data_IF_737318057385
#
_entry.id   IF_737318057385
#
_cell.length_a   1.000
_cell.length_b   1.000
_cell.length_c   1.000
_cell.angle_alpha   90.00
_cell.angle_beta   90.00
_cell.angle_gamma   90.00
#
_symmetry.space_group_name_H-M   'P 1'
#
loop_
_entity.id
_entity.type
_entity.pdbx_description
1 polymer ?
#
# COMPACT_ATOMS: atom_id res chain seq x y z
N UNK A 1 -14.86 16.82 -11.86
CA UNK A 1 -14.20 16.87 -13.63
C UNK A 1 -13.08 16.60 -14.12
N UNK A 2 -12.15 17.82 -13.88
CA UNK A 2 -10.78 17.60 -14.52
C UNK A 2 -9.64 16.55 -13.73
N UNK A 3 -10.31 16.19 -12.63
CA UNK A 3 -9.16 14.25 -12.03
C UNK A 3 -9.90 13.44 -12.78
N UNK A 4 -11.14 13.19 -12.74
CA UNK A 4 -11.59 12.05 -13.87
C UNK A 4 -11.32 11.93 -14.91
N UNK A 5 -11.03 12.73 -15.56
CA UNK A 5 -10.31 13.43 -17.40
C UNK A 5 -8.92 12.81 -17.14
N UNK A 6 -8.37 13.19 -16.71
CA UNK A 6 -6.84 12.81 -15.82
C UNK A 6 -6.64 11.58 -15.49
N UNK A 7 -7.47 10.70 -15.00
CA UNK A 7 -7.69 9.37 -15.01
C UNK A 7 -8.02 8.25 -15.75
N UNK A 8 -8.86 9.11 -16.56
CA UNK A 8 -9.27 8.39 -17.94
C UNK A 8 -8.49 8.31 -18.94
N UNK A 9 -7.94 9.84 -18.66
CA UNK A 9 -6.08 9.79 -20.01
C UNK A 9 -5.57 8.50 -19.11
N UNK A 10 -5.57 8.46 -18.01
CA UNK A 10 -4.28 7.34 -17.76
C UNK A 10 -4.37 6.17 -18.14
N UNK A 11 -5.97 5.91 -17.69
CA UNK A 11 -6.32 4.48 -17.95
C UNK A 11 -5.95 4.30 -19.23
N UNK A 12 -6.96 4.80 -19.87
CA UNK A 12 -7.25 4.38 -21.85
C UNK A 12 -5.35 5.20 -22.64
N UNK A 13 -5.19 5.73 -22.57
CA UNK A 13 -3.38 6.11 -23.25
C UNK A 13 -2.27 6.45 -22.04
N UNK A 14 -2.26 5.37 -21.32
CA UNK A 14 -1.19 5.16 -20.72
C UNK A 14 0.43 5.29 -21.20
N UNK A 15 0.15 4.32 -23.03
CA UNK A 15 1.55 4.86 -23.50
C UNK A 15 2.33 6.42 -23.88
N UNK A 16 0.69 7.27 -24.27
CA UNK A 16 0.66 8.56 -24.62
C UNK A 16 1.30 9.73 -23.51
N UNK A 17 1.10 9.36 -22.36
CA UNK A 17 1.27 9.56 -21.46
C UNK A 17 2.52 10.79 -20.51
N UNK A 18 3.56 9.52 -21.06
CA UNK A 18 5.25 9.86 -20.93
C UNK A 18 5.59 10.15 -19.98
N UNK A 19 6.20 11.94 -19.79
CA UNK A 19 6.50 12.65 -18.55
C UNK A 19 4.98 12.80 -17.26
N UNK A 20 3.81 12.90 -17.85
CA UNK A 20 3.01 13.07 -17.09
C UNK A 20 2.53 11.78 -16.07
N UNK A 21 3.32 10.77 -15.86
CA UNK A 21 3.07 10.40 -14.87
C UNK A 21 3.57 10.70 -13.45
N UNK A 22 4.34 11.50 -13.55
CA UNK A 22 5.10 12.18 -12.32
C UNK A 22 3.33 13.09 -11.96
N UNK A 23 2.90 13.81 -12.90
CA UNK A 23 1.73 13.80 -12.47
C UNK A 23 0.37 13.43 -11.59
N UNK A 24 0.18 12.08 -12.36
CA UNK A 24 -0.86 10.97 -11.93
C UNK A 24 -0.30 10.73 -10.45
N UNK A 25 0.88 10.62 -10.02
CA UNK A 25 1.22 9.88 -8.98
C UNK A 25 1.36 10.53 -8.03
N UNK A 26 1.62 11.91 -8.26
CA UNK A 26 1.61 13.40 -7.35
C UNK A 26 0.48 13.69 -6.95
N UNK A 27 -0.23 13.34 -7.70
CA UNK A 27 -1.71 13.29 -7.76
C UNK A 27 -2.23 12.15 -6.31
N UNK A 28 -1.93 10.67 -6.81
CA UNK A 28 -1.87 9.68 -5.81
C UNK A 28 -1.45 9.71 -4.52
N UNK A 29 -0.35 10.10 -4.51
CA UNK A 29 0.43 10.13 -2.97
C UNK A 29 -0.09 11.12 -2.02
N UNK A 30 -0.78 12.48 -2.85
CA UNK A 30 -1.54 13.52 -2.85
C UNK A 30 -2.88 12.82 -1.53
N UNK A 31 -3.63 12.13 -2.47
CA UNK A 31 -4.80 11.48 -1.82
C UNK A 31 -4.74 10.43 -0.74
N UNK A 32 -3.14 9.74 -0.99
CA UNK A 32 -2.42 8.65 0.37
C UNK A 32 -2.43 10.03 1.40
N UNK A 33 -1.80 10.85 1.23
CA UNK A 33 -1.49 11.54 2.49
C UNK A 33 -2.84 11.89 3.43
N UNK A 34 -3.83 12.16 2.74
CA UNK A 34 -5.30 12.71 3.38
C UNK A 34 -5.95 11.80 3.29
N UNK A 35 -5.71 10.14 3.25
CA UNK A 35 -6.15 9.16 3.73
C UNK A 35 -7.52 8.86 2.57
N UNK A 36 -7.54 9.39 1.53
CA UNK A 36 -8.87 9.03 0.47
C UNK A 36 -8.32 8.20 -0.78
N UNK A 37 -7.76 7.60 0.02
CA UNK A 37 -7.22 6.61 -1.39
C UNK A 37 -7.93 5.07 -1.24
N UNK A 38 -8.44 4.87 -2.38
CA UNK A 38 -9.68 3.15 -1.92
C UNK A 38 -8.43 2.18 -1.59
N UNK A 39 -9.22 1.71 -0.18
CA UNK A 39 -7.97 0.36 0.47
C UNK A 39 -7.36 -0.97 -0.17
N UNK A 40 -7.45 -0.94 -1.49
CA UNK A 40 -7.44 -2.05 -2.37
C UNK A 40 -5.97 -1.72 -3.34
N UNK A 41 -5.61 -0.61 -3.70
CA UNK A 41 -4.65 -0.54 -4.43
C UNK A 41 -3.53 -1.54 -4.27
N UNK A 42 -3.01 -2.15 -3.53
CA UNK A 42 -1.67 -2.74 -3.10
C UNK A 42 -2.12 -4.44 -3.09
N UNK A 43 -3.23 -4.89 -2.99
CA UNK A 43 -3.90 -6.24 -2.22
C UNK A 43 -3.28 -7.56 -3.18
N UNK A 44 -3.72 -7.12 -4.47
CA UNK A 44 -4.54 -8.13 -5.55
C UNK A 44 -3.48 -8.72 -6.40
N UNK A 45 -2.38 -8.72 -5.94
CA UNK A 45 -1.07 -9.38 -7.00
C UNK A 45 -1.05 -11.06 -6.24
N UNK A 46 -1.92 -11.63 -5.49
CA UNK A 46 -1.77 -13.16 -4.63
C UNK A 46 -2.41 -13.78 -5.01
N UNK A 47 -3.74 -13.77 -5.40
CA UNK A 47 -5.22 -14.27 -5.54
C UNK A 47 -4.93 -15.44 -6.73
N UNK A 48 -4.04 -15.46 -7.06
CA UNK A 48 -4.34 -15.91 -8.46
C UNK A 48 -3.29 -16.73 -8.55
N UNK A 49 -2.65 -17.60 -7.62
CA UNK A 49 -1.42 -18.23 -7.78
C UNK A 49 -2.30 -19.50 -6.75
N UNK A 50 -2.93 -19.75 -5.79
CA UNK A 50 -3.21 -20.77 -4.81
C UNK A 50 -4.35 -21.73 -5.37
N UNK A 51 -5.01 -21.29 -6.28
CA UNK A 51 -5.98 -22.27 -6.76
C UNK A 51 -5.69 -23.07 -7.59
N UNK A 52 -4.72 -24.38 -7.27
CA UNK A 52 -4.54 -25.59 -7.69
C UNK A 52 -3.72 -26.80 -6.82
N UNK A 53 -4.50 -27.25 -5.55
CA UNK A 53 -4.33 -28.52 -5.14
C UNK A 53 -5.72 -28.92 -4.69
N UNK A 54 -5.68 -30.20 -5.55
CA UNK A 54 -6.85 -31.36 -5.71
C UNK A 54 -7.81 -30.94 -4.44
N UNK A 55 -8.94 -31.28 -5.32
CA UNK A 55 -10.32 -31.93 -4.47
C UNK A 55 -9.86 -33.73 -4.08
N UNK A 56 -10.04 -33.58 -2.53
CA UNK A 56 -10.37 -34.83 -2.48
C UNK A 56 -11.59 -34.98 -1.01
N UNK A 57 -12.74 -35.66 -1.30
CA UNK A 57 -13.76 -35.73 -0.80
C UNK A 57 -13.48 -36.20 0.66
N UNK A 58 -13.89 -35.93 1.81
CA UNK A 58 -14.92 -37.01 2.91
C UNK A 58 -15.56 -36.50 3.73
N UNK A 59 -16.52 -36.80 3.40
CA UNK A 59 -18.19 -36.84 4.27
C UNK A 59 -17.93 -37.84 4.90
N UNK A 60 -18.12 -37.35 6.82
CA UNK A 60 -19.01 -38.14 7.54
C UNK A 60 -20.35 -37.07 8.51
N UNK A 61 -21.19 -37.27 8.41
CA UNK A 61 -22.26 -36.95 9.28
C UNK A 61 -22.74 -37.61 10.63
N UNK A 62 -22.85 -36.16 11.37
CA UNK A 62 -23.87 -36.00 12.54
C UNK A 62 -23.62 -36.53 13.67
N UNK A 63 -24.24 -36.10 14.75
CA UNK A 63 -25.77 -36.45 15.28
C UNK A 63 -26.02 -35.50 17.02
N UNK A 64 -26.68 -34.61 16.84
CA UNK A 64 -28.09 -34.50 17.83
C UNK A 64 -27.63 -33.78 19.52
N UNK A 65 -28.59 -32.59 19.16
CA UNK A 65 -29.04 -32.05 20.49
C UNK A 65 -30.10 -32.43 21.59
N UNK A 66 -30.43 -31.75 22.51
CA UNK A 66 -31.58 -30.96 22.73
C UNK A 66 -31.93 -29.33 23.31
N UNK A 67 -32.11 -28.45 23.42
CA UNK A 67 -33.38 -27.67 24.04
C UNK A 67 -33.43 -27.31 25.45
N UNK A 68 -33.31 -26.13 25.48
CA UNK A 68 -34.78 -25.46 26.39
C UNK A 68 -35.57 -24.46 26.26
N UNK A 69 -36.31 -23.51 26.11
CA UNK A 69 -37.00 -22.51 25.61
C UNK A 69 -37.50 -21.61 26.76
N UNK A 70 -37.77 -20.26 25.86
CA UNK A 70 -37.94 -18.80 26.31
C UNK A 70 -37.86 -18.15 27.58
N UNK A 71 -38.34 -17.12 27.92
CA UNK A 71 -38.53 -16.19 26.72
C UNK A 71 -37.85 -14.66 27.00
N UNK A 72 -37.62 -13.45 25.82
CA UNK A 72 -37.92 -12.13 25.88
C UNK A 72 -37.30 -11.43 27.03
N UNK A 73 -36.60 -10.85 27.09
CA UNK A 73 -35.92 -9.20 27.82
C UNK A 73 -35.31 -8.34 26.84
N UNK A 74 -35.96 -7.69 26.14
CA UNK A 74 -35.29 -6.54 25.61
C UNK A 74 -34.81 -5.28 26.93
N UNK A 75 -32.69 -5.20 26.54
CA UNK A 75 -32.30 -4.39 27.17
C UNK A 75 -31.33 -4.20 25.92
N UNK A 76 -31.07 -2.99 25.46
CA UNK A 76 -30.21 -1.67 25.90
C UNK A 76 -28.89 -2.06 26.00
N UNK A 77 -27.85 -1.29 24.92
CA UNK A 77 -27.61 -0.49 23.92
C UNK A 77 -26.27 -0.38 23.46
N UNK A 78 -26.36 0.13 21.88
CA UNK A 78 -24.80 -0.09 21.77
C UNK A 78 -24.71 1.41 21.60
N UNK A 79 -25.54 2.35 22.13
CA UNK A 79 -25.49 4.00 22.50
C UNK A 79 -24.77 4.24 24.07
N UNK A 80 -23.46 3.08 24.38
CA UNK A 80 -22.80 3.41 25.57
C UNK A 80 -21.73 4.34 25.17
N UNK A 81 -21.02 4.86 24.10
CA UNK A 81 -19.58 5.18 23.96
C UNK A 81 -19.65 6.42 23.54
N UNK A 82 -20.60 7.47 23.73
CA UNK A 82 -20.92 8.73 23.85
C UNK A 82 -20.60 9.51 24.94
N UNK A 83 -20.45 8.55 26.06
CA UNK A 83 -20.69 9.28 27.47
C UNK A 83 -19.73 9.34 27.86
N UNK A 84 -18.36 9.55 27.02
CA UNK A 84 -17.39 9.77 27.47
C UNK A 84 -16.54 11.71 26.77
N UNK A 85 -17.30 12.01 26.25
CA UNK A 85 -17.41 13.26 25.66
C UNK A 85 -18.01 14.49 26.37
N UNK A 86 -18.66 14.04 27.71
CA UNK A 86 -18.85 15.53 28.61
C UNK A 86 -18.25 15.52 29.60
N UNK A 87 -17.41 15.61 29.98
CA UNK A 87 -16.50 16.23 31.27
C UNK A 87 -15.72 17.37 30.92
N UNK A 88 -16.14 18.58 31.25
CA UNK A 88 -15.61 19.50 31.58
C UNK A 88 -13.87 19.81 31.42
N UNK A 89 -13.63 20.74 30.03
CA UNK A 89 -12.88 22.59 30.77
C UNK A 89 -13.04 22.82 29.49
N UNK A 90 -13.24 24.23 29.64
CA UNK A 90 -13.53 25.11 28.57
C UNK A 90 -12.54 25.37 27.59
N UNK A 91 -13.06 24.89 26.38
CA UNK A 91 -12.39 25.35 25.08
C UNK A 91 -13.44 25.06 23.72
N UNK A 92 -13.99 26.12 22.89
CA UNK A 92 -14.79 25.83 21.38
C UNK A 92 -15.54 24.89 21.06
N UNK A 93 -16.50 25.00 20.89
CA UNK A 93 -17.06 23.72 20.26
C UNK A 93 -16.46 23.29 19.06
N UNK A 94 -15.84 22.03 18.69
CA UNK A 94 -15.48 21.84 17.24
C UNK A 94 -17.18 21.66 16.33
N UNK A 95 -16.79 22.41 15.13
CA UNK A 95 -17.76 22.81 14.02
C UNK A 95 -18.72 21.23 13.94
N UNK A 96 -19.87 20.96 14.27
CA UNK A 96 -20.57 20.06 13.22
C UNK A 96 -20.38 19.93 11.99
N UNK A 97 -20.20 19.21 11.29
CA UNK A 97 -19.72 19.22 9.90
C UNK A 97 -21.13 19.56 9.05
N UNK A 98 -21.46 20.57 8.68
CA UNK A 98 -22.53 21.29 7.55
C UNK A 98 -23.38 19.75 7.07
N UNK A 99 -24.22 20.01 6.32
CA UNK A 99 -24.82 18.93 5.15
C UNK A 99 -24.14 19.19 4.08
N UNK A 100 -23.92 20.39 3.77
CA UNK A 100 -22.71 21.09 2.61
C UNK A 100 -21.71 20.06 2.25
N UNK A 101 -20.75 20.19 3.96
CA UNK A 101 -19.35 19.69 3.71
C UNK A 101 -19.73 17.91 3.33
N UNK A 102 -20.67 17.26 3.92
CA UNK A 102 -21.14 16.13 3.89
C UNK A 102 -21.53 15.70 2.51
N UNK A 103 -22.16 16.35 1.61
CA UNK A 103 -22.37 16.58 0.86
C UNK A 103 -21.83 16.59 -0.22
N UNK A 104 -20.50 17.24 -0.11
CA UNK A 104 -19.20 17.59 -0.75
C UNK A 104 -18.14 16.19 -0.35
N UNK A 105 -17.99 16.15 0.80
CA UNK A 105 -17.38 14.73 0.77
C UNK A 105 -17.64 13.66 0.17
N UNK A 106 -18.92 13.26 0.29
CA UNK A 106 -19.46 12.16 -0.50
C UNK A 106 -19.64 12.01 -1.80
N UNK A 107 -19.51 13.51 -2.65
CA UNK A 107 -18.90 13.80 -4.11
C UNK A 107 -17.36 13.70 -4.46
N UNK A 108 -16.56 14.07 -3.46
CA UNK A 108 -15.58 13.24 -3.40
C UNK A 108 -14.93 11.95 -3.76
N UNK A 109 -15.37 11.05 -2.69
CA UNK A 109 -15.26 9.90 -2.95
C UNK A 109 -15.89 9.69 -4.08
N UNK A 110 -16.73 9.49 -4.08
CA UNK A 110 -17.75 9.40 -5.72
C UNK A 110 -16.30 9.50 -6.83
N UNK A 111 -16.21 10.46 -6.84
CA UNK A 111 -15.03 11.20 -8.08
C UNK A 111 -14.05 10.78 -8.02
N UNK A 112 -13.48 10.13 -6.61
CA UNK A 112 -12.32 9.12 -6.47
C UNK A 112 -12.36 8.08 -6.74
N UNK A 113 -13.49 7.52 -7.12
CA UNK A 113 -14.14 5.93 -7.38
C UNK A 113 -14.01 5.91 -8.17
N UNK A 114 -14.37 6.91 -9.42
CA UNK A 114 -14.76 7.16 -10.75
C UNK A 114 -13.60 7.20 -11.32
N UNK A 115 -12.34 7.45 -10.83
CA UNK A 115 -10.99 7.62 -11.30
C UNK A 115 -10.36 6.20 -11.43
N UNK A 116 -10.85 5.22 -11.07
CA UNK A 116 -10.46 3.44 -11.20
C UNK A 116 -8.81 3.81 -11.22
N UNK A 117 -8.24 4.10 -10.05
CA UNK A 117 -6.62 4.11 -10.00
C UNK A 117 -5.96 3.02 -9.68
N UNK A 118 -6.71 1.90 -9.19
CA UNK A 118 -6.56 0.81 -8.90
C UNK A 118 -6.32 0.02 -10.46
N UNK A 119 -7.01 0.44 -11.57
CA UNK A 119 -6.87 -0.10 -12.80
C UNK A 119 -5.30 0.44 -13.24
N UNK A 120 -4.98 1.14 -13.30
CA UNK A 120 -3.92 1.72 -13.67
C UNK A 120 -2.59 0.71 -13.26
N UNK A 121 -2.03 0.36 -12.01
CA UNK A 121 -1.28 -1.02 -11.90
C UNK A 121 -1.76 -2.23 -12.03
N UNK A 122 -2.97 -2.69 -11.83
CA UNK A 122 -3.60 -3.76 -12.35
C UNK A 122 -2.65 -4.07 -14.05
N UNK A 123 -3.74 -3.35 -14.72
CA UNK A 123 -3.74 -3.09 -16.36
C UNK A 123 -2.21 -2.53 -16.39
N UNK A 124 -1.04 -2.70 -15.62
CA UNK A 124 -0.05 -2.10 -15.94
C UNK A 124 1.42 -2.77 -17.03
N UNK A 125 0.57 -3.47 -17.15
CA UNK A 125 1.06 -5.25 -17.89
C UNK A 125 1.03 -5.07 -19.24
N UNK A 126 -0.49 -4.03 -19.63
CA UNK A 126 -0.59 -3.73 -21.11
C UNK A 126 0.56 -2.67 -21.27
N UNK A 127 1.23 -1.73 -20.46
CA UNK A 127 1.94 -0.56 -21.15
C UNK A 127 2.88 -1.26 -21.87
N UNK A 128 3.50 0.01 -22.88
CA UNK A 128 4.47 -0.35 -23.64
C UNK A 128 6.02 -0.24 -23.08
N UNK A 129 6.54 -0.70 -23.33
CA UNK A 129 8.52 -0.57 -22.07
C UNK A 129 8.57 0.62 -21.75
N UNK A 130 8.39 1.61 -22.97
CA UNK A 130 9.06 2.91 -22.61
C UNK A 130 7.91 3.84 -21.12
N UNK A 131 6.64 3.40 -21.72
CA UNK A 131 6.07 3.85 -20.87
C UNK A 131 5.69 4.01 -19.36
N UNK A 132 6.03 2.04 -19.24
CA UNK A 132 6.25 1.38 -18.36
C UNK A 132 7.57 1.95 -17.55
N UNK A 133 8.37 1.61 -18.06
CA UNK A 133 9.50 2.19 -17.25
C UNK A 133 9.60 3.21 -17.06
N UNK A 134 8.77 4.45 -17.60
CA UNK A 134 9.01 5.96 -17.08
C UNK A 134 7.62 5.68 -15.64
N UNK A 135 6.74 5.37 -15.65
CA UNK A 135 6.22 4.80 -14.94
C UNK A 135 6.91 4.39 -13.37
N UNK A 136 7.62 3.44 -14.04
CA UNK A 136 8.28 2.97 -12.36
C UNK A 136 9.61 4.00 -12.31
N UNK A 137 10.24 4.52 -12.84
CA UNK A 137 11.27 5.59 -12.95
C UNK A 137 10.64 7.15 -12.02
N UNK A 138 9.55 7.65 -12.57
CA UNK A 138 9.10 8.66 -11.67
C UNK A 138 8.17 7.65 -10.25
N UNK A 139 7.98 6.80 -9.89
CA UNK A 139 7.47 6.04 -8.72
C UNK A 139 8.72 6.08 -7.86
N UNK A 140 10.30 5.23 -8.06
CA UNK A 140 11.32 5.73 -7.60
C UNK A 140 11.53 7.13 -7.10
N UNK A 141 11.39 7.87 -8.20
CA UNK A 141 11.84 9.04 -7.86
C UNK A 141 11.12 10.20 -7.01
N UNK A 142 9.77 9.46 -6.89
CA UNK A 142 8.59 10.12 -5.78
C UNK A 142 8.70 9.67 -4.68
N UNK A 143 9.36 8.60 -4.21
CA UNK A 143 9.47 7.70 -2.91
C UNK A 143 10.96 8.59 -2.35
N UNK A 144 12.25 8.75 -3.16
CA UNK A 144 13.14 9.63 -2.67
C UNK A 144 12.89 11.01 -2.51
N UNK A 145 11.63 11.51 -2.80
CA UNK A 145 11.75 13.07 -2.79
C UNK A 145 11.87 13.38 -1.34
N UNK A 146 12.96 14.27 -0.67
CA UNK A 146 12.95 14.52 0.37
C UNK A 146 12.12 15.97 0.72
N UNK A 147 10.96 15.66 1.75
CA UNK A 147 9.87 16.20 1.82
C UNK A 147 10.36 17.96 2.78
N UNK A 148 9.97 18.70 2.35
CA UNK A 148 10.77 20.12 2.83
C UNK A 148 10.13 20.29 4.34
N UNK A 149 9.27 19.53 5.03
CA UNK A 149 8.60 20.08 6.25
C UNK A 149 9.21 18.86 7.26
N UNK A 150 8.87 19.43 8.70
CA UNK A 150 8.93 18.96 9.49
C UNK A 150 8.12 17.61 9.87
N UNK A 151 7.62 16.71 8.99
CA UNK A 151 6.67 15.44 9.00
C UNK A 151 7.51 14.07 8.79
N UNK A 152 8.07 13.70 9.08
CA UNK A 152 9.19 12.57 9.00
C UNK A 152 8.96 11.65 9.18
N UNK A 153 7.15 11.11 10.10
CA UNK A 153 6.63 10.12 9.68
C UNK A 153 5.47 9.93 8.35
N UNK A 154 5.35 10.97 7.63
CA UNK A 154 4.53 10.91 6.59
C UNK A 154 5.29 10.85 5.61
N UNK A 155 6.79 11.18 5.32
CA UNK A 155 7.61 10.77 4.16
C UNK A 155 7.77 9.58 4.68
N UNK A 156 8.02 8.71 6.02
CA UNK A 156 7.87 7.23 5.92
C UNK A 156 6.91 6.50 5.42
N UNK A 157 5.62 7.35 5.86
CA UNK A 157 4.28 6.46 5.10
C UNK A 157 4.33 6.33 3.71
N UNK A 158 4.83 7.23 2.98
CA UNK A 158 4.83 7.79 1.54
C UNK A 158 5.68 6.77 0.77
N UNK A 159 7.12 6.64 1.61
CA UNK A 159 7.63 5.67 1.14
C UNK A 159 7.65 4.02 1.15
N UNK A 160 6.97 3.71 2.20
CA UNK A 160 6.00 2.38 2.35
C UNK A 160 5.27 2.31 1.10
N UNK A 161 4.35 3.19 1.09
CA UNK A 161 3.23 2.94 0.17
C UNK A 161 3.86 3.14 -0.91
N UNK A 162 4.86 3.71 -1.41
CA UNK A 162 5.64 3.78 -3.10
C UNK A 162 6.39 2.46 -2.94
N UNK A 163 6.86 1.48 -1.86
CA UNK A 163 7.11 0.40 -2.13
C UNK A 163 6.28 -0.65 -2.26
N UNK A 164 5.21 -0.67 -1.90
CA UNK A 164 3.99 -1.57 -1.94
C UNK A 164 3.70 -1.69 -3.41
N UNK A 165 3.07 -0.60 -3.60
CA UNK A 165 3.09 -0.11 -5.37
C UNK A 165 4.10 -0.39 -6.19
N UNK A 166 5.35 -0.64 -6.18
CA UNK A 166 6.62 -0.76 -6.88
C UNK A 166 6.69 -2.38 -7.22
N UNK A 167 5.89 -2.87 -5.88
CA UNK A 167 5.98 -4.44 -5.63
C UNK A 167 5.24 -5.00 -6.34
N UNK A 168 3.44 -4.05 -6.17
CA UNK A 168 2.73 -4.34 -6.82
C UNK A 168 2.83 -4.57 -8.33
N UNK A 169 3.23 -3.32 -9.52
CA UNK A 169 3.47 -3.69 -10.28
C UNK A 169 4.93 -4.72 -10.61
N UNK A 170 5.60 -4.54 -10.28
CA UNK A 170 6.82 -5.61 -10.53
C UNK A 170 6.31 -6.96 -10.80
N UNK A 171 5.02 -7.33 -9.71
CA UNK A 171 4.55 -8.66 -9.60
C UNK A 171 3.30 -8.73 -11.00
N UNK A 172 2.54 -7.37 -11.60
CA UNK A 172 2.16 -7.81 -12.72
C UNK A 172 2.89 -7.81 -13.98
N UNK A 173 3.97 -7.55 -14.02
CA UNK A 173 4.75 -7.40 -15.12
C UNK A 173 5.88 -8.31 -15.09
N UNK A 174 5.64 -9.75 -14.03
CA UNK A 174 6.73 -10.66 -14.28
C UNK A 174 7.27 -11.37 -15.18
N UNK A 175 7.00 -10.93 -16.06
CA UNK A 175 7.36 -11.94 -17.91
C UNK A 175 8.23 -10.19 -17.91
N UNK A 176 8.37 -9.24 -18.19
CA UNK A 176 9.24 -7.38 -17.97
C UNK A 176 10.32 -7.52 -17.08
N UNK A 177 10.50 -8.17 -15.97
CA UNK A 177 10.30 -7.81 -15.10
C UNK A 177 12.51 -6.99 -14.95
N UNK A 178 12.83 -7.90 -16.15
CA UNK A 178 14.42 -7.22 -16.58
C UNK A 178 14.17 -6.01 -16.75
N UNK A 179 13.38 -5.50 -17.39
CA UNK A 179 13.16 -4.30 -17.58
C UNK A 179 12.77 -3.08 -16.69
N UNK A 180 12.26 -3.19 -15.49
CA UNK A 180 12.10 -2.91 -14.30
C UNK A 180 12.97 -3.15 -13.40
N UNK A 181 14.44 -4.11 -13.39
CA UNK A 181 15.00 -4.67 -12.09
C UNK A 181 15.80 -3.71 -11.93
N UNK A 182 16.57 -2.37 -12.58
CA UNK A 182 17.62 -1.44 -12.07
C UNK A 182 17.02 -0.30 -11.34
N UNK A 183 15.83 0.08 -11.58
CA UNK A 183 15.11 0.35 -10.97
C UNK A 183 14.60 0.31 -9.66
N UNK A 184 14.04 -1.08 -10.14
CA UNK A 184 13.31 -1.98 -8.46
C UNK A 184 14.45 -2.38 -7.48
N UNK A 185 15.77 -2.71 -7.78
CA UNK A 185 16.95 -2.86 -6.79
C UNK A 185 17.25 -1.87 -6.27
N UNK A 186 17.27 -0.77 -7.65
CA UNK A 186 17.88 0.58 -6.70
C UNK A 186 17.02 0.98 -5.50
N UNK A 187 16.12 0.99 -5.53
CA UNK A 187 14.86 1.24 -4.69
C UNK A 187 14.82 0.64 -3.12
N UNK A 188 14.88 -0.74 -3.53
CA UNK A 188 14.98 -1.86 -2.65
C UNK A 188 16.74 -1.48 -1.45
N UNK A 189 17.34 -1.35 -2.61
CA UNK A 189 18.99 -1.12 -2.02
C UNK A 189 19.02 0.16 -1.17
N UNK A 190 18.03 0.92 -1.62
CA UNK A 190 18.26 2.44 -0.59
C UNK A 190 17.06 2.23 0.38
N UNK A 191 15.93 1.63 0.53
CA UNK A 191 15.09 1.35 1.38
C UNK A 191 16.15 0.30 2.25
N UNK A 192 16.88 -0.85 2.32
CA UNK A 192 17.42 -1.51 3.14
C UNK A 192 18.51 -0.94 3.86
N UNK A 193 19.22 0.21 3.36
CA UNK A 193 20.77 0.30 3.92
C UNK A 193 19.90 1.30 4.58
N UNK A 194 18.69 2.38 4.71
CA UNK A 194 17.97 3.09 5.56
C UNK A 194 17.79 2.33 7.07
N UNK A 195 17.03 1.20 6.69
CA UNK A 195 16.74 0.01 7.87
C UNK A 195 17.96 -0.50 8.47
N UNK A 196 19.56 -0.89 7.86
CA UNK A 196 20.18 -1.28 8.55
C UNK A 196 20.52 -0.85 10.30
N UNK A 197 20.40 0.42 9.66
CA UNK A 197 21.20 1.80 10.36
C UNK A 197 20.43 1.17 12.16
N UNK A 198 18.86 1.68 12.17
CA UNK A 198 18.31 1.77 13.22
C UNK A 198 17.86 -0.03 13.52
N UNK A 199 18.41 -1.37 13.04
CA UNK A 199 17.81 -2.63 13.59
C UNK A 199 18.17 -2.75 14.82
N UNK A 200 17.42 -3.90 15.75
CA UNK A 200 18.31 -4.34 16.59
C UNK A 200 19.07 -5.39 16.45
N UNK A 201 19.61 -5.98 15.49
CA UNK A 201 20.69 -6.37 14.84
C UNK A 201 20.90 -6.73 13.61
N UNK A 202 22.07 -5.38 13.84
CA UNK A 202 22.78 -4.63 13.33
C UNK A 202 23.73 -5.92 12.11
N UNK A 203 24.16 -6.79 12.82
CA UNK A 203 25.01 -7.86 12.02
C UNK A 203 24.21 -8.86 10.97
N UNK A 204 23.26 -9.40 11.65
CA UNK A 204 22.34 -9.95 11.29
C UNK A 204 21.45 -9.27 9.68
N UNK A 205 21.30 -8.02 9.85
CA UNK A 205 20.14 -7.25 8.87
C UNK A 205 21.29 -6.60 7.78
N UNK A 206 22.43 -6.66 8.09
CA UNK A 206 23.97 -6.54 7.16
C UNK A 206 24.22 -7.65 6.88
N UNK A 207 24.02 -8.92 6.72
CA UNK A 207 24.43 -10.20 6.48
C UNK A 207 22.86 -10.52 5.13
N UNK A 208 22.34 -10.24 5.76
CA UNK A 208 21.07 -10.10 5.32
C UNK A 208 20.89 -9.50 3.85
N UNK A 209 21.25 -7.81 4.12
CA UNK A 209 21.28 -7.41 3.00
C UNK A 209 22.45 -7.76 1.91
N UNK A 210 23.19 -8.25 2.57
CA UNK A 210 24.76 -8.89 1.54
C UNK A 210 23.87 -9.72 0.72
N UNK A 211 23.59 -10.75 1.07
CA UNK A 211 22.64 -12.28 0.55
C UNK A 211 21.78 -11.30 -0.76
N UNK A 212 20.91 -10.59 -0.32
CA UNK A 212 20.37 -9.92 -0.67
C UNK A 212 20.85 -9.03 -2.03
N UNK A 213 21.71 -8.64 -1.76
CA UNK A 213 22.23 -7.57 -2.88
C UNK A 213 23.19 -8.45 -3.79
N UNK A 214 23.55 -9.30 -3.17
CA UNK A 214 24.38 -10.68 -4.20
C UNK A 214 23.64 -11.17 -5.44
N UNK A 215 22.47 -12.14 -4.61
CA UNK A 215 21.21 -12.49 -5.15
C UNK A 215 20.67 -11.38 -6.23
N UNK A 216 20.69 -10.86 -5.95
CA UNK A 216 20.01 -8.90 -7.06
C UNK A 216 21.04 -8.62 -7.59
N UNK A 217 21.72 -8.39 -7.69
CA UNK A 217 22.97 -7.78 -8.33
C UNK A 217 22.81 -7.91 -10.00
N UNK A 218 22.90 -7.01 -10.91
CA UNK A 218 22.67 -7.30 -11.81
C UNK A 218 21.70 -8.00 -12.46
N UNK A 219 20.98 -8.51 -11.63
CA UNK A 219 19.58 -9.29 -12.16
C UNK A 219 19.91 -10.89 -13.04
N UNK A 220 21.24 -10.95 -12.82
CA UNK A 220 21.65 -12.30 -13.71
C UNK A 220 21.44 -13.76 -12.68
N UNK A 221 20.83 -13.57 -11.67
CA UNK A 221 20.34 -14.67 -10.60
C UNK A 221 18.92 -14.63 -10.17
N UNK A 222 18.24 -13.32 -11.09
CA UNK A 222 16.49 -13.34 -10.43
C UNK A 222 16.06 -14.20 -12.08
N UNK A 223 14.95 -15.15 -11.41
CA UNK A 223 14.17 -16.28 -12.13
C UNK A 223 12.54 -15.99 -11.73
N UNK A 224 11.70 -16.23 -12.35
CA UNK A 224 10.38 -16.66 -11.68
C UNK A 224 10.61 -16.93 -10.30
N UNK A 225 11.27 -17.76 -9.85
CA UNK A 225 10.92 -18.22 -8.19
C UNK A 225 11.81 -17.57 -7.90
N UNK A 226 12.28 -16.66 -7.69
CA UNK A 226 13.23 -15.58 -6.44
C UNK A 226 12.77 -14.46 -6.61
N UNK A 227 12.46 -13.63 -7.66
CA UNK A 227 12.02 -12.33 -7.17
C UNK A 227 11.15 -12.08 -6.47
N UNK A 228 10.18 -12.99 -5.87
CA UNK A 228 9.13 -12.66 -5.08
C UNK A 228 9.17 -12.73 -3.73
N UNK A 229 10.38 -13.59 -3.34
CA UNK A 229 11.13 -14.31 -2.56
C UNK A 229 11.92 -12.92 -2.20
N UNK A 230 12.71 -11.91 -3.08
CA UNK A 230 13.33 -10.67 -3.10
C UNK A 230 12.49 -9.76 -2.53
N UNK A 231 11.30 -9.61 -3.24
CA UNK A 231 10.07 -8.65 -3.38
C UNK A 231 10.26 -8.62 -1.65
N UNK A 232 9.41 -9.62 -1.22
CA UNK A 232 8.43 -10.10 0.32
C UNK A 232 9.83 -9.67 1.11
N UNK A 233 11.06 -10.15 1.09
CA UNK A 233 12.30 -9.74 1.96
C UNK A 233 12.49 -8.01 2.28
N UNK A 234 12.55 -7.71 1.24
CA UNK A 234 12.55 -5.78 0.82
C UNK A 234 10.82 -5.15 1.57
N UNK A 235 10.30 -5.70 1.30
CA UNK A 235 9.08 -5.35 2.45
C UNK A 235 9.07 -5.87 3.74
N UNK A 236 9.97 -6.67 4.15
CA UNK A 236 9.90 -6.89 5.59
C UNK A 236 10.43 -6.17 5.98
N UNK A 237 12.08 -5.79 5.57
CA UNK A 237 12.72 -4.53 6.07
C UNK A 237 12.46 -3.45 5.89
N UNK A 238 11.34 -2.71 5.38
CA UNK A 238 10.34 -1.43 5.64
C UNK A 238 10.05 -1.62 6.51
N UNK A 239 8.84 -2.77 6.70
CA UNK A 239 7.98 -3.01 7.94
C UNK A 239 8.52 -2.62 9.30
N UNK A 240 10.13 -3.66 9.45
CA UNK A 240 10.65 -3.51 10.58
C UNK A 240 11.62 -2.01 10.74
N UNK A 241 11.33 -0.98 10.07
CA UNK A 241 12.38 -0.04 10.12
C UNK A 241 10.06 1.14 11.07
N UNK A 242 9.43 0.73 10.64
CA UNK A 242 7.94 1.40 10.89
C UNK A 242 8.26 0.89 12.59
N UNK A 243 8.39 -0.64 12.44
CA UNK A 243 7.67 -1.06 14.55
C UNK A 243 9.05 -0.51 15.09
N UNK A 244 10.23 -0.18 14.82
CA UNK A 244 11.42 0.64 15.74
C UNK A 244 10.94 1.75 15.84
N UNK A 245 10.30 2.56 15.28
CA UNK A 245 9.90 3.78 15.42
C UNK A 245 9.18 4.02 15.85
N UNK A 246 7.81 3.45 16.12
CA UNK A 246 6.85 3.51 16.93
C UNK A 246 7.31 2.82 18.79
N UNK A 247 8.03 2.43 18.62
CA UNK A 247 8.86 2.03 19.77
C UNK A 247 9.71 3.19 20.62
N UNK A 248 10.61 3.60 19.92
CA UNK A 248 11.21 4.78 19.90
C UNK A 248 10.54 5.78 20.49
N UNK A 249 9.61 6.24 19.96
CA UNK A 249 8.35 7.35 20.11
C UNK A 249 7.85 7.12 21.86
N UNK A 250 7.44 6.07 21.98
CA UNK A 250 6.65 5.68 23.22
C UNK A 250 7.41 5.22 23.90
N UNK A 251 8.84 5.18 24.07
CA UNK A 251 10.06 5.36 25.05
C UNK A 251 10.38 6.63 25.79
N UNK A 252 10.12 7.74 24.77
CA UNK A 252 10.90 8.84 25.33
C UNK A 252 9.61 10.02 25.50
N UNK A 253 8.00 9.24 25.99
CA UNK A 253 7.35 10.41 26.43
C UNK A 253 7.30 9.29 27.96
#
# INVERSE_FOLDING_TARGET
MATVAVFTIANRYGDLIRSGWRNVLDYILSLQKIGLLPSRLARDATDDVESSSDRDQVKTLSTNSPASHVPARKSSGIMGRFSLLLSLDAKEPAARPSEEQLAAHQRTLQTIQNCHIDSIFADSKFLQAESLSQLVCDLVAAAKRPHKGNNSLQDEDTSVFCLELLIAITLNNRDRIMLLWENVYDHIASVVQSTVMPSQHPEASEAGFETLSYIMSEGAHLSPANYVLCLDAARQFDESRVGFIDRSVNLST
#
